data_IF_152016932418
#
_entry.id   IF_152016932418
#
_cell.length_a   1.000
_cell.length_b   1.000
_cell.length_c   1.000
_cell.angle_alpha   90.00
_cell.angle_beta   90.00
_cell.angle_gamma   90.00
#
_symmetry.space_group_name_H-M   'P 1'
#
loop_
_entity.id
_entity.type
_entity.pdbx_description
1 polymer ?
#
# COMPACT_ATOMS: atom_id res chain seq x y z
N UNK A 1 -4.23 28.06 -10.41
CA UNK A 1 -4.38 27.47 -8.38
C UNK A 1 -3.98 25.82 -8.63
N UNK A 2 -2.71 26.10 -8.10
CA UNK A 2 -1.59 25.31 -7.98
C UNK A 2 -2.43 24.19 -6.54
N UNK A 3 -2.39 22.50 -7.28
CA UNK A 3 -2.74 21.71 -6.33
C UNK A 3 -2.61 21.86 -5.01
N UNK A 4 -3.61 21.91 -3.94
CA UNK A 4 -2.68 21.91 -2.47
C UNK A 4 -2.16 20.07 -2.26
N UNK A 5 -0.54 20.43 -1.72
CA UNK A 5 -0.04 19.72 -1.18
C UNK A 5 -0.98 18.24 -0.78
N UNK A 6 -2.11 17.97 -0.44
CA UNK A 6 -3.52 17.09 -0.13
C UNK A 6 -3.78 16.55 -1.51
N UNK A 7 -4.12 17.82 -2.35
CA UNK A 7 -4.89 17.18 -3.74
C UNK A 7 -3.78 16.00 -4.92
N UNK A 8 -2.58 16.87 -4.81
CA UNK A 8 -0.96 16.34 -5.35
C UNK A 8 -0.99 14.60 -4.91
N UNK A 9 -0.94 14.60 -3.62
CA UNK A 9 -0.69 13.18 -2.77
C UNK A 9 -1.19 12.62 -3.34
N UNK A 10 -3.11 12.67 -3.61
CA UNK A 10 -4.37 11.67 -4.00
C UNK A 10 -4.12 11.74 -5.16
N UNK A 11 -3.92 12.25 -5.94
CA UNK A 11 -4.25 12.19 -7.48
C UNK A 11 -2.69 10.72 -7.86
N UNK A 12 -1.37 11.27 -7.00
CA UNK A 12 0.01 10.69 -7.07
C UNK A 12 -0.65 8.81 -6.56
N UNK A 13 -1.24 8.82 -5.33
CA UNK A 13 -1.91 7.45 -4.74
C UNK A 13 -2.86 7.10 -5.26
N UNK A 14 -3.76 7.87 -6.44
CA UNK A 14 -4.82 6.99 -7.37
C UNK A 14 -3.72 6.65 -8.31
N UNK A 15 -3.03 7.40 -9.00
CA UNK A 15 -2.15 6.91 -9.99
C UNK A 15 -0.98 5.78 -9.70
N UNK A 16 -0.47 5.59 -8.92
CA UNK A 16 0.06 4.80 -8.56
C UNK A 16 -0.93 3.52 -8.15
N UNK A 17 -1.68 3.56 -7.24
CA UNK A 17 -2.47 2.38 -7.09
C UNK A 17 -3.47 1.48 -7.93
N UNK A 18 -3.83 2.25 -8.99
CA UNK A 18 -4.94 1.84 -10.28
C UNK A 18 -4.51 1.79 -11.22
N UNK A 19 -2.91 2.25 -11.51
CA UNK A 19 -2.24 2.31 -12.44
C UNK A 19 -0.76 1.86 -12.65
N UNK A 20 0.41 1.98 -12.06
CA UNK A 20 1.70 1.61 -11.96
C UNK A 20 1.80 0.60 -11.52
N UNK A 21 0.92 0.33 -10.21
CA UNK A 21 1.52 -0.92 -9.47
C UNK A 21 0.51 -2.33 -9.93
N UNK A 22 -0.64 -2.42 -10.60
CA UNK A 22 -1.07 -3.42 -11.55
C UNK A 22 -0.60 -3.50 -12.52
N UNK A 23 -0.12 -2.52 -13.50
CA UNK A 23 0.84 -2.72 -14.42
C UNK A 23 2.36 -3.25 -14.12
N UNK A 24 2.71 -2.77 -13.34
CA UNK A 24 4.00 -4.04 -12.88
C UNK A 24 3.49 -4.95 -12.05
N UNK A 25 2.68 -5.50 -11.75
CA UNK A 25 2.26 -6.46 -10.76
C UNK A 25 2.73 -7.77 -11.92
N UNK A 26 2.29 -7.81 -13.12
CA UNK A 26 2.22 -9.15 -14.25
C UNK A 26 3.88 -8.95 -14.50
N UNK A 27 4.84 -8.12 -14.53
CA UNK A 27 5.72 -8.22 -14.95
C UNK A 27 6.56 -8.64 -13.87
N UNK A 28 6.59 -8.33 -12.49
CA UNK A 28 6.77 -8.75 -11.00
C UNK A 28 6.67 -10.04 -10.43
N UNK A 29 5.39 -10.75 -11.05
CA UNK A 29 4.88 -11.87 -10.49
C UNK A 29 4.62 -11.60 -9.46
N UNK A 30 3.42 -10.29 -8.46
CA UNK A 30 3.49 -10.04 -7.24
C UNK A 30 1.96 -10.59 -7.11
N UNK A 31 2.41 -10.51 -5.85
CA UNK A 31 1.20 -11.49 -4.95
C UNK A 31 -0.42 -11.19 -5.62
N UNK A 32 -0.47 -10.18 -5.56
CA UNK A 32 -1.59 -8.90 -5.86
C UNK A 32 -1.36 -8.48 -7.06
N UNK A 33 -2.89 -8.09 -7.88
CA UNK A 33 -2.80 -8.00 -8.95
C UNK A 33 -4.26 -6.70 -8.99
N UNK A 34 -5.12 -6.80 -7.81
CA UNK A 34 -5.80 -5.81 -7.74
C UNK A 34 -5.61 -4.34 -7.12
N UNK A 35 -6.28 -3.22 -7.53
CA UNK A 35 -5.72 -1.72 -7.22
C UNK A 35 -5.95 -1.69 -5.88
N UNK A 36 -7.39 -2.46 -5.53
CA UNK A 36 -7.78 -2.70 -3.30
C UNK A 36 -6.65 -3.16 -2.84
N UNK A 37 -6.59 -4.35 -3.02
CA UNK A 37 -5.53 -5.15 -3.02
C UNK A 37 -3.58 -3.74 -2.11
N UNK A 38 -3.59 -3.60 -3.22
CA UNK A 38 -2.10 -2.28 -3.50
C UNK A 38 -2.56 -1.65 -2.30
N UNK A 39 -3.80 -0.90 -2.05
CA UNK A 39 -4.07 0.53 -1.39
C UNK A 39 -4.01 -0.41 0.16
N UNK A 40 -5.00 -1.41 0.89
CA UNK A 40 -5.05 -2.06 1.26
C UNK A 40 -3.49 -2.50 2.10
N UNK A 41 -2.57 -3.16 1.42
CA UNK A 41 -1.40 -3.28 1.70
C UNK A 41 -0.22 -2.49 2.26
N UNK A 42 0.13 -1.15 1.15
CA UNK A 42 0.47 0.36 1.46
C UNK A 42 -0.24 1.18 2.71
N UNK A 43 -1.58 0.90 2.39
CA UNK A 43 -1.64 1.45 3.74
C UNK A 43 -2.06 0.92 5.45
N UNK A 44 -1.89 -0.25 5.44
CA UNK A 44 -1.27 -0.90 6.52
C UNK A 44 0.17 -0.86 6.81
N UNK A 45 0.61 -0.93 6.03
CA UNK A 45 2.19 -0.90 6.15
C UNK A 45 2.54 0.34 6.47
N UNK A 46 1.94 1.87 6.02
CA UNK A 46 1.75 2.91 6.34
C UNK A 46 1.56 2.77 7.89
N UNK A 47 0.47 2.68 7.97
CA UNK A 47 -0.21 2.25 10.02
C UNK A 47 0.37 1.11 10.50
N UNK A 48 1.49 0.47 10.08
CA UNK A 48 1.95 -0.82 11.40
C UNK A 48 0.67 -1.56 11.43
N UNK A 49 0.11 -1.60 10.86
CA UNK A 49 -1.58 -2.75 11.54
C UNK A 49 -2.51 -2.67 10.79
N UNK A 50 -3.41 -2.50 11.15
CA UNK A 50 -4.85 -2.79 10.01
C UNK A 50 -5.10 -1.34 10.04
N UNK A 51 -5.50 -0.60 8.94
CA UNK A 51 -5.70 0.50 8.00
C UNK A 51 -7.40 0.70 9.20
N UNK A 52 -7.89 0.28 8.74
CA UNK A 52 -9.40 0.16 9.16
C UNK A 52 -9.31 0.62 11.01
N UNK A 53 -8.38 0.14 11.38
CA UNK A 53 -8.44 0.41 13.04
C UNK A 53 -7.78 2.10 13.13
N UNK A 54 -6.94 2.95 12.32
CA UNK A 54 -6.32 3.46 12.07
C UNK A 54 -7.46 5.08 11.28
N UNK A 55 -8.25 4.39 10.49
CA UNK A 55 -8.70 5.44 9.47
C UNK A 55 -9.94 4.66 9.27
N UNK A 56 -10.98 5.94 10.69
CA UNK A 56 -12.42 5.09 10.01
C UNK A 56 -12.90 6.05 9.17
N UNK A 57 -12.86 6.74 8.06
CA UNK A 57 -13.54 7.22 7.12
C UNK A 57 -13.44 6.67 5.63
N UNK A 58 -14.48 5.96 4.65
CA UNK A 58 -14.01 5.80 3.26
C UNK A 58 -14.21 6.65 2.23
N UNK A 59 -13.97 6.80 1.13
CA UNK A 59 -12.60 5.89 0.88
C UNK A 59 -11.41 6.18 1.80
N UNK A 60 -10.28 5.14 2.19
CA UNK A 60 -9.44 5.75 3.78
C UNK A 60 -8.37 6.28 2.95
N UNK A 61 -7.75 6.94 1.80
CA UNK A 61 -6.97 7.62 1.51
C UNK A 61 -7.03 9.12 1.18
N UNK A 62 -8.48 9.23 1.36
CA UNK A 62 -9.52 10.81 1.84
C UNK A 62 -9.22 11.72 2.83
N UNK A 63 -9.65 9.71 3.74
CA UNK A 63 -9.71 10.32 5.57
C UNK A 63 -8.42 9.98 5.96
N UNK A 64 -7.06 9.68 5.57
CA UNK A 64 -6.06 9.02 5.92
C UNK A 64 -5.27 10.53 6.06
N UNK A 65 -4.89 10.25 7.28
CA UNK A 65 -3.47 11.68 7.72
C UNK A 65 -3.13 11.85 6.70
N UNK A 66 -2.39 12.88 6.74
CA UNK A 66 -1.22 13.25 5.18
C UNK A 66 -0.24 12.68 5.54
N UNK A 67 0.70 12.26 6.80
CA UNK A 67 1.68 11.56 6.68
C UNK A 67 1.68 10.00 6.60
N UNK A 68 0.19 9.35 6.23
CA UNK A 68 -0.31 8.31 6.52
C UNK A 68 -0.21 8.22 4.86
N UNK A 69 -1.04 8.85 4.27
CA UNK A 69 -1.16 8.85 2.99
C UNK A 69 0.75 9.06 2.22
N UNK A 70 1.32 10.01 2.24
CA UNK A 70 2.49 10.41 2.00
C UNK A 70 3.59 9.14 2.29
N UNK A 71 3.15 8.38 3.18
CA UNK A 71 4.08 6.98 3.61
C UNK A 71 3.54 6.19 2.87
N UNK A 72 2.24 5.96 2.97
CA UNK A 72 2.09 4.80 1.59
C UNK A 72 2.60 4.73 0.43
N UNK A 73 2.50 6.44 -0.41
CA UNK A 73 2.81 6.51 -1.79
C UNK A 73 4.13 6.44 -1.63
N UNK A 74 4.76 6.76 -0.70
CA UNK A 74 6.57 6.37 -0.94
C UNK A 74 6.94 5.12 -0.89
N UNK A 75 5.87 3.94 0.07
CA UNK A 75 6.07 2.94 0.03
C UNK A 75 5.58 1.78 -1.19
N UNK A 76 4.57 2.56 -1.90
CA UNK A 76 4.63 2.20 -3.39
C UNK A 76 5.08 2.39 -4.14
N UNK A 77 5.82 3.42 -4.48
CA UNK A 77 6.97 4.21 -5.10
C UNK A 77 8.29 3.30 -5.18
N UNK A 78 8.56 3.20 -3.95
CA UNK A 78 9.64 2.17 -3.20
C UNK A 78 9.15 0.82 -4.06
N UNK A 79 8.53 0.40 -3.79
CA UNK A 79 8.09 -1.36 -4.31
C UNK A 79 8.06 -0.69 -6.05
N UNK A 80 7.78 0.17 -6.85
CA UNK A 80 8.65 0.38 -8.24
C UNK A 80 9.63 0.23 -8.38
N UNK A 81 10.76 0.96 -7.10
CA UNK A 81 11.87 1.22 -7.99
C UNK A 81 12.60 0.42 -6.96
N UNK A 82 12.18 -0.87 -6.44
CA UNK A 82 12.72 -2.14 -5.97
C UNK A 82 13.43 -1.81 -4.58
N UNK A 83 12.86 -1.07 -3.75
CA UNK A 83 13.65 -0.80 -2.44
C UNK A 83 12.64 -0.93 -1.22
N UNK A 84 11.02 -1.27 -1.95
CA UNK A 84 10.31 -2.28 -0.91
C UNK A 84 9.90 -3.23 -1.34
N UNK A 85 10.05 -4.17 -0.85
CA UNK A 85 9.46 -5.57 -0.98
C UNK A 85 8.22 -6.18 -0.80
N UNK A 86 7.45 -5.61 -1.83
CA UNK A 86 6.14 -6.13 -1.80
C UNK A 86 5.57 -7.44 -1.26
N UNK A 87 6.16 -8.41 -1.42
CA UNK A 87 6.16 -9.99 -0.61
C UNK A 87 6.05 -9.88 0.68
N UNK A 88 7.25 -9.09 1.44
CA UNK A 88 6.67 -8.86 2.52
C UNK A 88 6.50 -7.90 3.25
N UNK A 89 5.81 -6.53 2.71
CA UNK A 89 4.61 -6.15 3.00
C UNK A 89 3.27 -6.91 2.74
N UNK A 90 2.86 -7.67 1.99
CA UNK A 90 1.06 -8.54 2.12
C UNK A 90 1.43 -9.44 2.85
N UNK A 91 2.62 -10.27 3.70
CA UNK A 91 2.82 -10.74 4.28
C UNK A 91 2.59 -10.56 5.56
N UNK A 92 2.91 -9.15 6.03
CA UNK A 92 2.48 -8.47 7.82
C UNK A 92 1.40 -8.25 7.52
N UNK A 93 0.59 -7.56 5.98
CA UNK A 93 -0.78 -7.32 5.96
C UNK A 93 -1.52 -8.18 6.44
N UNK A 94 -1.20 -9.70 5.84
CA UNK A 94 -1.70 -10.40 6.06
C UNK A 94 -2.06 -11.28 7.91
N UNK A 95 -0.61 -10.90 8.54
CA UNK A 95 -0.57 -11.45 9.84
C UNK A 95 -1.10 -9.86 10.71
N UNK A 96 -1.17 -9.14 10.29
CA UNK A 96 -2.01 -8.23 11.21
C UNK A 96 -3.82 -8.11 11.05
N UNK A 97 -3.60 -9.28 10.11
CA UNK A 97 -5.60 -9.26 10.03
C UNK A 97 -5.77 -10.69 10.67
N UNK A 98 -5.02 -11.39 11.00
CA UNK A 98 -5.38 -12.33 11.73
C UNK A 98 -4.93 -13.90 10.74
N UNK A 99 -4.95 -13.09 8.80
CA UNK A 99 -4.89 -14.56 8.55
C UNK A 99 -3.51 -14.68 8.52
N UNK A 100 -3.34 -16.05 8.62
CA UNK A 100 -2.16 -16.68 8.98
C UNK A 100 -1.70 -16.49 6.92
N UNK A 101 -0.96 -15.65 6.56
CA UNK A 101 -0.19 -16.06 5.26
C UNK A 101 0.40 -17.29 5.11
N UNK A 102 0.85 -17.85 4.12
CA UNK A 102 1.72 -19.33 3.61
C UNK A 102 2.81 -18.91 4.58
N UNK A 103 3.09 -19.71 5.90
CA UNK A 103 4.38 -19.50 6.21
C UNK A 103 5.72 -19.07 5.75
N UNK A 104 5.69 -17.91 6.19
CA UNK A 104 7.55 -17.75 5.88
C UNK A 104 8.23 -18.93 6.46
N UNK A 105 9.20 -19.42 5.18
CA UNK A 105 10.14 -20.08 5.34
C UNK A 105 10.88 -19.56 6.63
N UNK A 106 11.40 -20.18 7.66
CA UNK A 106 12.88 -19.93 8.66
C UNK A 106 14.07 -19.88 7.99
N UNK A 107 14.11 -18.19 7.67
CA UNK A 107 15.73 -17.82 7.35
C UNK A 107 16.56 -18.68 8.61
N UNK A 108 17.35 -19.30 8.02
CA UNK A 108 18.83 -20.07 8.57
C UNK A 108 19.60 -18.94 8.46
#
# INVERSE_FOLDING_TARGET
MEPSARAALEDRWLTLTRQRLPAAAHARGWPVRLDHCFQRILLDNAVGGRWYDAIAGRPAYRHAPGEVLARAVSLGEGALAGRSDLWAMNRASLRWRGKRGPAAAPQA
#
